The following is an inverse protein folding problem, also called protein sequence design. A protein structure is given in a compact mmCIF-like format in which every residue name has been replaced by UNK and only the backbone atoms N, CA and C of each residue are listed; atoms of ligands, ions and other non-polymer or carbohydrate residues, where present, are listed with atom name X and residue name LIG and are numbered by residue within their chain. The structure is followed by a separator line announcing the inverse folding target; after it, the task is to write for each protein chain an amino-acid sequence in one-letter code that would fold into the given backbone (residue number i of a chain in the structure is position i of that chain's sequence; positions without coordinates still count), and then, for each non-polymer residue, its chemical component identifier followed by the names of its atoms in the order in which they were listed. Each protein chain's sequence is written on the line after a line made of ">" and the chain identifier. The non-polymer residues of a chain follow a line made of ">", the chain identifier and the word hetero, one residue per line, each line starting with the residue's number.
data_IF_319588726919
#
_entry.id   IF_319588726919
#
_cell.length_a   1.000
_cell.length_b   1.000
_cell.length_c   1.000
_cell.angle_alpha   90.00
_cell.angle_beta   90.00
_cell.angle_gamma   90.00
#
_symmetry.space_group_name_H-M   'P 1'
#
loop_
_entity.id
_entity.type
_entity.pdbx_description
1 polymer ?
#
# COMPACT_ATOMS: atom_id res chain seq x y z
N UNK A 1 0.94 -16.95 -39.39
CA UNK A 1 0.49 -16.39 -38.07
C UNK A 1 1.20 -16.12 -37.26
N UNK A 2 1.31 -14.78 -37.44
CA UNK A 2 2.15 -14.08 -36.41
C UNK A 2 1.91 -13.81 -34.83
N UNK A 3 2.53 -15.05 -34.36
CA UNK A 3 2.22 -14.64 -32.87
C UNK A 3 3.01 -13.98 -32.10
N UNK A 4 2.31 -12.76 -31.73
CA UNK A 4 2.36 -11.56 -30.31
C UNK A 4 2.88 -12.19 -29.28
N UNK A 5 3.45 -13.04 -29.00
CA UNK A 5 4.18 -13.13 -27.57
C UNK A 5 4.05 -11.83 -26.33
N UNK A 6 3.11 -11.44 -25.79
CA UNK A 6 3.44 -10.27 -24.73
C UNK A 6 4.29 -10.42 -23.52
N UNK A 7 5.35 -10.02 -23.73
CA UNK A 7 6.46 -10.76 -22.38
C UNK A 7 6.38 -9.31 -22.15
N UNK A 8 5.99 -8.91 -20.80
CA UNK A 8 6.24 -7.87 -19.85
C UNK A 8 7.32 -8.25 -18.71
N UNK A 9 8.16 -7.81 -18.94
CA UNK A 9 9.41 -7.57 -17.83
C UNK A 9 9.26 -6.12 -17.26
N UNK A 10 9.16 -6.50 -15.84
CA UNK A 10 9.49 -5.16 -14.70
C UNK A 10 10.65 -5.41 -14.29
N UNK A 11 11.28 -4.26 -14.83
CA UNK A 11 13.27 -3.99 -14.03
C UNK A 11 12.89 -3.07 -13.07
N UNK A 12 13.03 -3.24 -11.49
CA UNK A 12 13.44 -2.56 -10.79
C UNK A 12 15.28 -2.64 -10.24
N UNK A 13 16.05 -1.92 -10.84
CA UNK A 13 17.27 -2.08 -10.52
C UNK A 13 17.94 -0.86 -9.22
N UNK A 14 17.94 -1.16 -8.03
CA UNK A 14 18.39 -0.85 -7.48
C UNK A 14 20.04 -1.04 -7.01
N UNK A 15 20.90 0.08 -7.59
CA UNK A 15 22.35 -0.01 -7.07
C UNK A 15 22.68 -0.45 -5.96
N UNK A 16 23.35 -1.17 -5.38
CA UNK A 16 23.77 -1.52 -4.15
C UNK A 16 25.19 -1.07 -4.08
N UNK A 17 25.71 0.09 -3.68
CA UNK A 17 26.80 0.51 -3.29
C UNK A 17 27.26 -0.50 -1.95
N UNK A 18 27.99 -1.18 -1.77
CA UNK A 18 28.64 -1.62 -0.45
C UNK A 18 30.18 -0.69 0.10
N UNK A 19 29.85 0.31 0.89
CA UNK A 19 31.16 1.01 1.83
C UNK A 19 31.20 0.49 2.91
N UNK A 20 32.34 -0.42 3.32
CA UNK A 20 32.78 -0.92 4.29
C UNK A 20 32.85 0.15 5.59
N UNK A 21 32.38 -0.23 7.13
CA UNK A 21 32.14 0.49 8.11
C UNK A 21 33.14 0.95 8.43
N UNK A 22 33.65 2.29 9.14
CA UNK A 22 35.15 2.52 9.86
C UNK A 22 34.41 3.49 10.85
N UNK A 23 34.95 3.38 11.52
CA UNK A 23 34.71 3.50 13.46
C UNK A 23 34.83 5.61 13.15
N UNK A 24 33.58 5.96 13.88
CA UNK A 24 34.11 7.26 14.11
C UNK A 24 33.51 7.78 15.60
N UNK A 25 34.37 8.12 16.42
CA UNK A 25 34.74 8.47 17.48
C UNK A 25 33.51 9.44 17.90
N UNK A 26 32.62 9.34 19.18
CA UNK A 26 32.11 10.18 19.69
C UNK A 26 32.65 11.62 19.95
N UNK A 27 31.68 12.78 19.03
CA UNK A 27 32.20 14.44 19.77
C UNK A 27 30.61 14.90 19.68
N UNK A 28 30.16 15.06 20.84
CA UNK A 28 29.18 16.10 21.52
C UNK A 28 28.77 17.31 20.21
N UNK A 29 27.75 17.12 19.93
CA UNK A 29 26.91 18.46 18.86
C UNK A 29 25.56 18.15 19.15
N UNK A 30 25.15 19.60 19.70
CA UNK A 30 23.58 19.82 20.01
C UNK A 30 23.15 20.23 18.51
N UNK A 31 22.37 19.07 18.29
CA UNK A 31 21.06 19.84 16.78
C UNK A 31 20.49 21.03 17.53
N UNK A 32 20.60 21.76 16.71
CA UNK A 32 19.56 22.57 16.43
C UNK A 32 18.62 22.56 15.43
N UNK A 33 17.31 22.71 15.76
CA UNK A 33 16.23 22.69 14.86
C UNK A 33 16.22 23.15 13.14
N UNK A 34 15.81 22.48 12.41
CA UNK A 34 15.76 23.19 11.12
C UNK A 34 14.23 24.51 11.27
N UNK A 35 14.49 25.56 10.94
CA UNK A 35 13.45 26.35 11.13
C UNK A 35 12.48 26.50 9.44
N UNK A 36 11.40 26.11 9.74
CA UNK A 36 10.70 25.57 8.28
C UNK A 36 9.85 24.96 8.17
N UNK A 37 8.68 25.75 8.82
CA UNK A 37 7.08 24.98 8.80
C UNK A 37 6.15 25.78 9.40
N UNK A 38 5.87 26.91 8.58
CA UNK A 38 4.82 27.92 9.75
C UNK A 38 3.52 27.12 9.83
N UNK A 39 3.21 27.02 10.67
CA UNK A 39 1.84 26.66 11.55
C UNK A 39 1.32 27.88 11.57
N UNK A 40 -0.15 27.80 10.60
CA UNK A 40 -0.41 28.77 10.37
C UNK A 40 -1.89 28.74 11.56
N UNK A 41 -1.25 29.75 12.40
CA UNK A 41 -2.10 30.06 13.71
C UNK A 41 -3.42 30.64 13.37
N UNK A 42 -4.38 30.24 13.07
CA UNK A 42 -5.63 31.18 12.68
C UNK A 42 -5.54 32.05 14.32
N UNK A 43 -5.98 33.10 14.04
CA UNK A 43 -6.27 34.08 15.11
C UNK A 43 -7.84 33.95 15.27
N UNK A 44 -8.00 33.49 16.13
CA UNK A 44 -9.92 33.59 16.78
C UNK A 44 -9.67 33.47 17.52
N UNK A 45 -9.34 34.70 18.39
CA UNK A 45 -10.20 35.54 19.91
C UNK A 45 -11.45 34.47 20.13
N UNK A 46 -11.28 33.31 21.12
CA UNK A 46 -12.33 33.06 21.88
C UNK A 46 -12.23 32.56 23.04
N UNK A 47 -12.59 33.22 24.15
CA UNK A 47 -11.84 32.64 25.33
C UNK A 47 -13.47 31.67 25.99
N UNK A 48 -13.47 30.62 26.50
CA UNK A 48 -13.89 30.03 27.49
C UNK A 48 -15.40 29.40 26.17
N UNK A 49 -15.26 27.92 26.43
CA UNK A 49 -16.35 27.30 25.85
C UNK A 49 -15.86 25.72 25.74
N UNK A 50 -16.29 24.86 26.21
CA UNK A 50 -15.83 23.44 26.21
C UNK A 50 -15.69 22.70 24.73
N UNK A 51 -14.50 22.00 24.80
CA UNK A 51 -13.53 21.72 23.91
C UNK A 51 -14.27 21.01 22.17
N UNK A 52 -14.52 21.64 21.40
CA UNK A 52 -14.78 20.70 20.35
C UNK A 52 -13.85 19.82 19.85
N UNK A 53 -13.90 18.69 19.71
CA UNK A 53 -12.83 17.79 18.98
C UNK A 53 -12.80 18.14 18.00
N UNK A 54 -11.42 18.55 17.62
CA UNK A 54 -10.98 18.96 16.06
C UNK A 54 -11.81 18.10 14.78
N UNK A 55 -12.25 17.93 13.88
CA UNK A 55 -12.70 17.11 13.38
C UNK A 55 -11.48 17.31 11.77
N UNK A 56 -11.03 16.22 11.82
CA UNK A 56 -9.94 15.87 10.66
C UNK A 56 -10.54 15.90 9.47
N UNK A 57 -10.20 16.77 8.67
CA UNK A 57 -10.66 16.90 7.35
C UNK A 57 -9.29 16.89 6.29
N UNK A 58 -9.56 16.14 4.88
CA UNK A 58 -9.03 15.99 3.79
C UNK A 58 -9.16 15.87 2.29
N UNK A 59 -8.54 16.26 1.54
CA UNK A 59 -8.96 16.10 -0.05
C UNK A 59 -8.33 14.89 -0.34
N UNK A 60 -7.67 13.93 0.31
CA UNK A 60 -7.64 12.43 0.06
C UNK A 60 -8.34 11.56 0.76
N UNK A 61 -9.12 10.72 0.29
CA UNK A 61 -9.85 9.72 0.58
C UNK A 61 -9.12 9.31 2.14
N UNK A 62 -9.98 9.25 2.95
CA UNK A 62 -9.76 8.08 4.43
C UNK A 62 -10.10 7.08 4.51
N UNK A 63 -9.03 6.40 5.27
CA UNK A 63 -8.74 4.97 4.99
C UNK A 63 -8.97 4.73 6.49
N UNK A 64 -9.48 4.03 6.74
CA UNK A 64 -9.64 3.41 8.93
C UNK A 64 -9.39 1.86 8.74
N UNK A 65 -8.63 1.39 9.32
CA UNK A 65 -8.24 0.20 9.44
C UNK A 65 -8.23 0.09 11.54
N UNK A 66 -9.43 -0.97 11.36
CA UNK A 66 -9.24 -1.62 13.12
C UNK A 66 -9.19 -2.88 13.26
N UNK A 67 -8.08 -3.56 14.13
CA UNK A 67 -7.54 -4.95 13.95
C UNK A 67 -7.94 -5.18 15.07
N UNK A 68 -9.27 -4.12 16.27
CA UNK A 68 -9.42 -4.76 17.63
C UNK A 68 -8.86 -5.04 18.78
N UNK A 69 -7.90 -4.01 18.51
CA UNK A 69 -6.47 -4.29 19.49
C UNK A 69 -5.22 -5.49 19.14
N UNK A 70 -5.41 -6.18 17.85
CA UNK A 70 -4.59 -7.17 17.98
C UNK A 70 -3.33 -6.29 17.11
N UNK A 71 -2.20 -6.45 17.24
CA UNK A 71 -0.85 -6.66 16.69
C UNK A 71 -0.83 -7.24 15.43
N UNK A 72 -0.15 -6.45 13.91
CA UNK A 72 -0.80 -6.77 12.85
C UNK A 72 1.54 -7.27 12.89
N UNK A 73 1.26 -8.50 12.17
CA UNK A 73 2.59 -9.32 11.72
C UNK A 73 3.07 -9.10 10.36
N UNK A 74 4.10 -9.98 10.06
CA UNK A 74 4.45 -9.97 8.48
C UNK A 74 3.30 -10.99 7.87
N UNK A 75 3.38 -12.20 8.58
CA UNK A 75 2.24 -13.32 8.08
C UNK A 75 2.02 -14.17 9.27
N UNK A 76 0.74 -14.87 9.09
CA UNK A 76 -0.11 -14.81 8.06
C UNK A 76 -1.12 -13.42 8.67
N UNK A 77 -2.17 -12.83 7.56
CA UNK A 77 -3.01 -12.10 8.05
C UNK A 77 -3.68 -12.42 9.08
N UNK A 78 -3.68 -11.04 9.84
CA UNK A 78 -5.23 -10.93 11.19
C UNK A 78 -6.10 -10.86 10.45
N UNK A 79 -7.73 -11.27 11.35
CA UNK A 79 -8.80 -10.42 10.95
C UNK A 79 -9.00 -9.05 11.05
N UNK A 80 -9.64 -7.86 10.37
CA UNK A 80 -9.67 -6.68 11.02
C UNK A 80 -10.69 -6.27 10.03
N UNK A 81 -11.37 -4.67 10.29
CA UNK A 81 -12.37 -4.46 9.82
C UNK A 81 -11.57 -3.06 8.80
N UNK A 82 -11.70 -2.70 7.71
CA UNK A 82 -11.49 -1.11 6.70
C UNK A 82 -13.12 -0.57 6.58
N UNK A 83 -12.73 0.72 7.00
CA UNK A 83 -13.61 1.72 6.08
C UNK A 83 -13.08 2.77 5.22
N UNK A 84 -13.52 2.61 4.43
CA UNK A 84 -12.68 4.09 3.14
C UNK A 84 -14.11 5.18 3.13
N UNK A 85 -13.26 6.44 3.62
CA UNK A 85 -14.66 7.83 3.00
C UNK A 85 -13.84 8.40 2.35
N UNK A 86 -14.93 8.33 0.74
CA UNK A 86 -14.63 9.33 -0.33
C UNK A 86 -15.82 9.98 -0.60
N UNK A 87 -15.84 11.39 -0.71
CA UNK A 87 -16.72 11.51 -1.66
C UNK A 87 -16.28 12.22 -2.99
N UNK A 88 -17.10 11.10 -3.96
CA UNK A 88 -17.00 10.83 -5.58
C UNK A 88 -16.90 11.97 -6.14
N UNK A 89 -18.04 12.96 -5.31
CA UNK A 89 -18.30 14.39 -6.05
C UNK A 89 -17.02 15.45 -6.61
N UNK A 90 -15.85 14.98 -5.20
CA UNK A 90 -14.50 15.92 -5.00
C UNK A 90 -14.77 16.36 -4.06
N UNK A 91 -16.25 16.59 -3.00
CA UNK A 91 -15.97 17.72 -1.99
C UNK A 91 -14.33 16.67 -0.57
N UNK A 92 -14.51 17.85 0.16
CA UNK A 92 -13.49 17.08 0.89
C UNK A 92 -13.98 16.44 2.32
N UNK A 93 -13.72 15.65 2.17
CA UNK A 93 -13.36 14.09 3.45
C UNK A 93 -13.37 14.40 4.90
N UNK A 94 -14.25 14.15 5.63
CA UNK A 94 -13.80 14.06 6.85
C UNK A 94 -14.25 12.85 8.17
N UNK A 95 -13.41 12.77 9.04
CA UNK A 95 -13.85 11.37 10.03
C UNK A 95 -15.63 11.13 9.87
N UNK A 96 -16.27 12.08 10.06
CA UNK A 96 -17.58 12.01 10.40
C UNK A 96 -18.38 11.91 9.34
N UNK A 97 -18.01 12.16 8.16
CA UNK A 97 -18.92 11.91 6.77
C UNK A 97 -19.69 11.12 6.29
N UNK A 98 -20.41 10.66 6.12
CA UNK A 98 -21.24 10.08 5.47
C UNK A 98 -21.09 9.56 3.98
N UNK A 99 -20.24 10.08 3.59
CA UNK A 99 -19.69 9.21 1.79
C UNK A 99 -18.59 8.16 2.50
N UNK A 100 -19.11 6.83 2.02
CA UNK A 100 -18.57 5.35 2.37
C UNK A 100 -18.42 4.97 1.23
N UNK A 101 -17.10 5.08 1.11
CA UNK A 101 -16.85 4.11 -0.99
C UNK A 101 -16.71 2.53 -0.75
N UNK A 102 -16.18 2.77 0.93
CA UNK A 102 -15.84 0.91 0.96
C UNK A 102 -16.56 0.72 2.69
N UNK A 103 -17.21 -0.24 3.24
CA UNK A 103 -17.00 -0.79 4.38
C UNK A 103 -16.75 -2.29 4.40
N UNK A 104 -16.41 -2.84 5.27
CA UNK A 104 -16.34 -4.26 5.21
C UNK A 104 -14.94 -5.06 6.22
N UNK A 105 -14.98 -6.57 6.04
CA UNK A 105 -13.72 -7.07 6.82
C UNK A 105 -12.73 -7.53 6.21
N UNK A 106 -11.55 -7.01 6.27
CA UNK A 106 -10.32 -7.95 5.85
C UNK A 106 -9.22 -8.75 6.91
N UNK A 107 -8.48 -8.87 6.14
CA UNK A 107 -7.46 -9.91 6.04
C UNK A 107 -6.02 -8.73 6.11
N UNK A 108 -5.24 -8.43 7.43
CA UNK A 108 -4.42 -7.48 7.32
C UNK A 108 -2.85 -8.19 7.57
N UNK A 109 -1.70 -8.11 7.68
CA UNK A 109 -0.30 -8.04 7.44
C UNK A 109 0.71 -6.92 7.41
N UNK A 110 1.76 -6.72 7.78
CA UNK A 110 2.87 -6.03 7.33
C UNK A 110 2.83 -6.99 6.14
N UNK A 111 3.91 -6.08 5.28
CA UNK A 111 4.41 -6.12 4.21
C UNK A 111 5.87 -5.66 3.81
N UNK A 112 6.90 -6.15 2.85
CA UNK A 112 7.72 -6.05 2.63
C UNK A 112 8.85 -6.54 2.57
N UNK A 113 10.15 -6.51 2.68
CA UNK A 113 11.58 -6.73 3.58
C UNK A 113 12.28 -6.04 3.93
N UNK A 114 13.17 -5.48 3.39
CA UNK A 114 13.94 -4.38 4.38
C UNK A 114 12.99 -3.39 4.66
N UNK A 115 11.76 -3.09 4.25
CA UNK A 115 10.99 -1.79 4.73
C UNK A 115 9.86 -2.11 5.89
N UNK A 116 10.43 -3.74 6.19
CA UNK A 116 9.29 -4.50 7.69
C UNK A 116 10.14 -3.82 9.06
N UNK A 117 11.62 -3.10 8.70
CA UNK A 117 12.35 -2.59 9.69
C UNK A 117 12.00 -0.81 9.50
N UNK A 118 11.06 -0.32 8.63
CA UNK A 118 11.23 0.97 8.79
C UNK A 118 10.06 1.48 10.08
N UNK A 119 9.69 2.33 10.16
CA UNK A 119 9.24 2.93 11.66
C UNK A 119 7.68 3.39 10.78
N UNK A 120 7.58 3.27 9.51
CA UNK A 120 6.34 3.43 8.83
C UNK A 120 5.85 2.13 7.94
N UNK A 121 5.11 1.39 8.61
CA UNK A 121 5.07 0.11 8.39
C UNK A 121 4.22 0.05 6.61
N UNK A 122 4.62 -0.51 5.85
CA UNK A 122 3.56 -1.21 4.67
C UNK A 122 2.68 -2.64 5.16
N UNK A 123 1.26 -2.08 4.71
CA UNK A 123 0.91 -3.34 5.08
C UNK A 123 0.03 -4.40 3.41
N UNK A 124 -0.36 -5.78 3.20
CA UNK A 124 -1.14 -6.12 2.50
C UNK A 124 -2.54 -6.49 3.14
N UNK A 125 -3.19 -6.37 2.55
CA UNK A 125 -4.89 -5.91 2.38
C UNK A 125 -5.55 -6.86 1.85
N UNK A 126 -6.47 -7.32 2.07
CA UNK A 126 -7.50 -8.60 1.59
C UNK A 126 -8.47 -8.45 2.06
N UNK A 127 -9.58 -8.23 1.38
CA UNK A 127 -10.61 -7.82 1.28
C UNK A 127 -11.87 -9.33 1.55
N UNK A 128 -12.50 -9.44 2.26
CA UNK A 128 -12.82 -10.74 3.02
C UNK A 128 -14.55 -10.91 2.84
N UNK A 129 -15.31 -12.28 2.96
CA UNK A 129 -16.65 -12.06 3.38
C UNK A 129 -16.43 -12.35 4.78
N UNK A 130 -18.14 -12.87 5.27
CA UNK A 130 -18.23 -13.23 6.25
C UNK A 130 -17.28 -14.66 6.86
N UNK A 131 -16.94 -15.25 6.30
CA UNK A 131 -16.31 -16.89 6.13
C UNK A 131 -14.67 -16.29 6.25
N UNK A 132 -14.85 -15.03 5.75
CA UNK A 132 -13.15 -15.03 5.98
C UNK A 132 -12.61 -15.21 4.58
N UNK A 133 -13.43 -15.69 3.16
CA UNK A 133 -12.54 -15.96 1.74
C UNK A 133 -12.44 -14.63 1.32
N UNK A 134 -11.43 -14.74 0.26
CA UNK A 134 -11.30 -13.73 -0.85
C UNK A 134 -13.24 -13.14 -1.53
N UNK A 135 -12.81 -11.64 -0.97
CA UNK A 135 -14.14 -10.93 -1.98
C UNK A 135 -13.55 -9.82 -2.72
N UNK A 136 -14.00 -9.55 -3.79
CA UNK A 136 -14.10 -8.52 -4.75
C UNK A 136 -14.76 -7.58 -4.53
N UNK A 137 -13.61 -6.31 -4.76
CA UNK A 137 -14.62 -5.47 -4.28
C UNK A 137 -13.83 -4.06 -4.97
N UNK A 138 -14.65 -3.33 -5.63
CA UNK A 138 -13.65 -1.91 -6.13
C UNK A 138 -13.48 -0.50 -5.16
N UNK A 139 -12.02 -0.42 -5.06
CA UNK A 139 -11.91 0.50 -3.85
C UNK A 139 -12.13 2.03 -4.69
N UNK A 140 -12.23 3.08 -4.60
CA UNK A 140 -11.75 4.41 -5.01
C UNK A 140 -11.78 4.67 -6.62
N UNK A 141 -12.79 3.69 -6.97
CA UNK A 141 -13.13 3.38 -8.62
C UNK A 141 -12.06 2.90 -9.06
N UNK A 142 -11.04 2.37 -8.64
CA UNK A 142 -10.65 1.45 -9.16
C UNK A 142 -11.39 0.19 -9.12
N UNK A 143 -11.07 -0.72 -10.42
CA UNK A 143 -11.65 -2.38 -10.82
C UNK A 143 -11.26 -3.18 -9.20
N UNK A 144 -12.37 -3.61 -9.39
CA UNK A 144 -13.11 -4.92 -8.18
C UNK A 144 -11.82 -5.99 -8.15
N UNK A 145 -11.10 -5.92 -7.27
CA UNK A 145 -10.53 -7.35 -6.62
C UNK A 145 -10.28 -7.29 -4.66
N UNK A 146 -10.05 -8.80 -4.42
CA UNK A 146 -9.40 -9.25 -2.60
C UNK A 146 -8.29 -8.13 -2.71
N UNK A 147 -7.46 -8.48 -3.17
CA UNK A 147 -5.98 -8.13 -2.75
C UNK A 147 -5.65 -7.05 -2.97
N UNK A 148 -5.20 -5.56 -2.00
CA UNK A 148 -4.72 -4.46 -2.16
C UNK A 148 -3.31 -4.39 -1.37
N UNK A 149 -2.53 -3.38 -1.32
CA UNK A 149 -1.65 -2.54 -0.68
C UNK A 149 -1.42 -1.20 -0.31
N UNK A 150 -1.47 -1.16 1.24
CA UNK A 150 -1.03 0.17 1.91
C UNK A 150 0.69 0.55 1.45
N UNK A 151 1.20 1.33 0.45
CA UNK A 151 2.99 1.41 0.62
C UNK A 151 2.80 2.45 1.29
N UNK A 152 3.60 2.34 2.51
CA UNK A 152 3.96 3.83 3.33
C UNK A 152 5.64 3.97 3.04
N UNK A 153 5.68 4.95 2.21
CA UNK A 153 6.96 5.39 1.14
C UNK A 153 8.01 5.87 1.90
N UNK A 154 8.28 4.96 3.20
CA UNK A 154 9.29 5.95 4.53
C UNK A 154 10.58 6.52 3.39
N UNK A 155 11.09 6.06 3.12
CA UNK A 155 12.47 6.30 2.42
C UNK A 155 12.29 7.22 1.46
N UNK A 156 11.13 7.24 0.51
CA UNK A 156 10.83 8.50 -0.32
C UNK A 156 10.44 9.51 0.01
N UNK A 157 11.17 10.59 0.16
CA UNK A 157 10.77 11.76 1.05
C UNK A 157 10.12 12.77 0.02
N UNK A 158 9.29 12.29 -1.27
CA UNK A 158 8.65 12.94 -2.22
C UNK A 158 7.32 12.46 -2.18
N UNK A 159 7.47 10.92 -1.69
CA UNK A 159 6.40 10.16 -1.29
C UNK A 159 5.84 9.61 -3.27
N UNK A 160 6.10 10.43 -3.89
CA UNK A 160 5.82 9.88 -5.17
C UNK A 160 6.12 9.46 -6.27
N UNK A 161 7.12 9.05 -6.07
CA UNK A 161 8.31 8.21 -7.22
C UNK A 161 7.70 6.82 -7.56
N UNK A 162 7.33 5.93 -6.73
CA UNK A 162 6.60 5.17 -7.36
C UNK A 162 4.92 5.30 -7.88
N UNK A 163 3.95 6.58 -7.61
CA UNK A 163 2.90 6.97 -8.08
C UNK A 163 3.35 7.38 -9.39
N UNK A 164 4.66 8.19 -9.81
CA UNK A 164 5.03 8.41 -11.07
C UNK A 164 5.03 7.42 -12.11
N UNK A 165 5.62 6.54 -11.59
CA UNK A 165 6.49 5.93 -12.02
C UNK A 165 4.82 4.48 -12.75
N UNK A 166 4.24 4.55 -11.86
CA UNK A 166 2.97 3.75 -12.05
C UNK A 166 2.14 4.62 -13.29
N UNK A 167 1.94 5.58 -13.22
CA UNK A 167 1.49 6.45 -14.13
C UNK A 167 2.04 6.79 -14.93
N UNK A 168 3.01 6.71 -15.18
CA UNK A 168 3.10 7.68 -16.44
C UNK A 168 3.64 6.02 -17.20
N UNK A 169 3.65 4.60 -16.61
CA UNK A 169 3.85 3.86 -17.75
C UNK A 169 1.91 3.48 -17.90
N UNK A 170 1.42 3.53 -17.50
CA UNK A 170 -0.24 3.61 -17.38
C UNK A 170 -0.48 4.38 -18.96
N UNK A 171 0.01 5.51 -18.85
CA UNK A 171 -0.09 7.08 -19.53
C UNK A 171 0.53 6.24 -21.34
N UNK A 172 1.57 5.77 -21.12
CA UNK A 172 2.15 5.35 -22.51
C UNK A 172 1.32 4.11 -22.85
N UNK A 173 0.37 3.39 -22.28
CA UNK A 173 -0.63 2.59 -22.54
C UNK A 173 0.04 0.92 -22.14
N UNK A 174 1.36 1.03 -20.99
CA UNK A 174 1.77 0.12 -20.61
C UNK A 174 0.84 -0.22 -19.37
N UNK A 175 0.57 -1.52 -19.09
CA UNK A 175 -0.35 -1.82 -17.65
C UNK A 175 1.00 -1.64 -16.84
N UNK A 176 0.32 -0.61 -15.69
CA UNK A 176 1.18 -0.91 -14.39
C UNK A 176 0.05 -0.63 -13.68
N UNK A 177 -0.01 -1.22 -11.98
CA UNK A 177 -0.62 -0.67 -10.94
C UNK A 177 -0.88 0.56 -10.85
N UNK A 178 -2.41 0.43 -10.75
CA UNK A 178 -2.99 1.77 -10.52
C UNK A 178 -3.08 2.03 -9.18
N UNK A 179 -3.11 3.33 -8.80
CA UNK A 179 -2.64 3.74 -7.14
C UNK A 179 -3.71 5.40 -6.91
N UNK A 180 -4.30 5.11 -5.86
CA UNK A 180 -4.66 6.62 -5.13
C UNK A 180 -3.79 7.05 -3.91
N UNK A 181 -3.75 8.05 -3.77
CA UNK A 181 -3.23 8.60 -2.14
C UNK A 181 -4.24 8.66 -1.46
N UNK A 182 -3.74 8.10 0.23
CA UNK A 182 -4.84 8.24 0.93
C UNK A 182 -4.31 8.47 2.41
N UNK A 183 -5.39 8.90 3.16
CA UNK A 183 -4.82 9.15 5.09
C UNK A 183 -5.03 8.44 5.43
N UNK A 184 -4.54 7.53 6.42
CA UNK A 184 -4.59 6.21 6.52
C UNK A 184 -4.51 6.67 8.30
N UNK A 185 -6.18 5.47 8.98
CA UNK A 185 -5.71 5.70 10.10
C UNK A 185 -6.09 3.75 10.63
N UNK A 186 -5.15 3.96 12.09
CA UNK A 186 -5.11 3.12 12.23
C UNK A 186 -5.33 2.43 13.72
N UNK A 187 -6.84 2.27 13.95
CA UNK A 187 -6.59 1.30 15.30
C UNK A 187 -6.22 0.15 15.76
N UNK A 188 -5.05 -0.22 16.64
CA UNK A 188 -4.52 -1.21 16.95
C UNK A 188 -4.48 -1.22 18.59
N UNK A 189 -5.76 -0.73 18.94
CA UNK A 189 -5.71 -0.49 20.29
C UNK A 189 -7.79 -1.02 20.49
N UNK A 190 -8.18 -1.23 21.45
CA UNK A 190 -9.28 -1.02 22.04
C UNK A 190 -10.34 0.16 21.46
N UNK A 191 -10.01 1.20 21.31
CA UNK A 191 -10.61 2.32 21.24
C UNK A 191 -11.55 2.14 20.45
N UNK A 192 -13.17 2.88 20.71
CA UNK A 192 -14.22 3.00 20.06
C UNK A 192 -14.41 3.42 19.22
N UNK A 193 -13.49 4.79 19.29
CA UNK A 193 -13.37 6.23 18.17
C UNK A 193 -12.31 6.36 17.64
N UNK A 194 -11.93 6.27 16.57
CA UNK A 194 -11.08 6.49 15.52
C UNK A 194 -11.02 8.10 15.96
N UNK A 195 -9.42 8.33 16.23
CA UNK A 195 -9.40 9.95 15.85
C UNK A 195 -7.74 10.33 16.01
N UNK A 196 -7.20 11.06 16.18
CA UNK A 196 -6.09 11.62 15.98
C UNK A 196 -4.57 11.30 16.53
N UNK A 197 -4.96 10.15 17.36
CA UNK A 197 -3.87 9.27 17.71
C UNK A 197 -3.66 8.38 17.12
N UNK A 198 -4.52 7.58 15.75
CA UNK A 198 -4.46 6.38 15.24
C UNK A 198 -4.48 7.02 13.65
N UNK A 199 -3.92 8.43 13.72
CA UNK A 199 -3.64 8.60 12.02
C UNK A 199 -1.61 8.59 12.05
N UNK A 200 -1.86 7.97 11.11
CA UNK A 200 -0.62 6.75 10.25
C UNK A 200 0.28 8.00 9.39
N UNK A 201 -0.49 8.82 8.84
CA UNK A 201 -0.02 9.42 7.74
C UNK A 201 -0.70 9.56 5.88
N UNK A 202 0.47 9.63 4.84
CA UNK A 202 -0.58 9.54 3.89
C UNK A 202 0.40 8.51 3.31
N UNK A 203 -0.61 7.24 2.90
CA UNK A 203 -0.24 6.07 2.42
C UNK A 203 -0.34 6.28 0.78
N UNK A 204 -0.06 5.51 -0.25
CA UNK A 204 -0.34 5.06 -1.55
C UNK A 204 -1.10 3.61 -1.37
N UNK A 205 -2.16 3.70 -1.61
CA UNK A 205 -3.34 2.43 -2.10
C UNK A 205 -2.81 2.11 -3.25
N UNK A 206 -2.28 0.69 -3.94
CA UNK A 206 -1.82 0.16 -4.47
C UNK A 206 -2.73 -0.96 -4.78
N UNK A 207 -3.00 -1.32 -6.21
CA UNK A 207 -3.56 -2.52 -6.93
C UNK A 207 -2.73 -3.59 -6.88
N UNK A 208 -2.89 -4.42 -6.22
CA UNK A 208 -1.97 -6.11 -6.57
C UNK A 208 -1.80 -6.56 -7.84
N UNK A 209 -0.56 -6.89 -8.29
CA UNK A 209 -0.37 -7.49 -9.40
C UNK A 209 -0.88 -8.92 -9.80
N UNK A 210 -1.77 -8.92 -10.58
CA UNK A 210 -2.63 -10.18 -10.44
C UNK A 210 -3.29 -10.49 -11.99
N UNK A 211 -3.64 -11.63 -11.99
CA UNK A 211 -4.40 -12.43 -13.52
C UNK A 211 -5.51 -12.08 -13.49
N UNK A 212 -5.81 -11.05 -14.30
CA UNK A 212 -7.42 -10.13 -14.28
C UNK A 212 -7.49 -9.75 -15.53
N UNK A 213 -9.11 -9.81 -16.33
CA UNK A 213 -9.29 -8.91 -18.10
C UNK A 213 -8.47 -7.50 -17.35
N UNK A 214 -9.16 -6.72 -16.18
CA UNK A 214 -8.70 -5.34 -15.76
C UNK A 214 -7.09 -5.46 -15.36
N UNK A 215 -6.18 -6.32 -15.27
CA UNK A 215 -4.98 -6.36 -14.67
C UNK A 215 -4.05 -6.94 -15.69
N UNK A 216 -3.18 -7.96 -15.50
CA UNK A 216 -2.29 -9.10 -16.35
C UNK A 216 -3.71 -9.97 -16.92
N UNK A 217 -4.13 -9.42 -18.23
CA UNK A 217 -4.98 -10.08 -19.01
C UNK A 217 -4.41 -11.04 -19.60
N UNK A 218 -3.94 -12.55 -19.35
CA UNK A 218 -3.26 -13.11 -19.44
C UNK A 218 -4.45 -14.69 -19.63
N UNK A 219 -4.39 -15.49 -20.27
CA UNK A 219 -4.51 -16.91 -20.19
C UNK A 219 -4.74 -17.36 -19.24
N UNK A 220 -5.39 -18.74 -18.36
CA UNK A 220 -5.46 -19.12 -17.57
C UNK A 220 -4.48 -20.61 -18.13
N UNK A 221 -3.82 -21.37 -17.21
CA UNK A 221 -3.41 -22.79 -17.51
C UNK A 221 -4.46 -23.92 -17.20
N UNK A 222 -4.18 -24.55 -17.71
CA UNK A 222 -4.77 -25.70 -17.37
C UNK A 222 -4.13 -26.83 -17.21
N UNK A 223 -4.86 -28.02 -16.01
CA UNK A 223 -3.70 -29.07 -15.49
C UNK A 223 -2.76 -29.93 -16.75
N UNK A 224 -3.29 -30.00 -17.86
CA UNK A 224 -2.38 -30.81 -19.16
C UNK A 224 -2.07 -30.02 -20.14
N UNK A 225 -2.34 -28.37 -20.00
CA UNK A 225 -2.08 -27.81 -20.96
C UNK A 225 -0.90 -26.54 -20.62
N UNK A 226 0.27 -26.46 -20.65
CA UNK A 226 1.09 -25.22 -20.54
C UNK A 226 1.04 -24.56 -21.26
N UNK A 227 0.58 -23.91 -22.53
CA UNK A 227 0.38 -23.27 -23.23
C UNK A 227 -0.19 -21.33 -22.70
N UNK A 228 -0.27 -21.36 -21.51
CA UNK A 228 -1.26 -20.48 -21.24
C UNK A 228 -0.75 -19.20 -20.74
N UNK A 229 -0.70 -18.17 -20.15
CA UNK A 229 0.01 -17.61 -19.28
C UNK A 229 1.08 -17.70 -17.75
N UNK A 230 1.99 -16.70 -17.79
CA UNK A 230 2.61 -16.69 -16.51
C UNK A 230 2.91 -15.69 -16.16
N UNK A 231 2.64 -15.44 -14.89
CA UNK A 231 3.58 -14.44 -14.00
C UNK A 231 4.50 -14.78 -13.66
N UNK A 232 5.73 -14.00 -13.28
CA UNK A 232 6.78 -14.23 -12.84
C UNK A 232 7.84 -12.96 -12.19
N UNK A 233 8.38 -13.10 -11.17
CA UNK A 233 8.79 -11.96 -10.50
C UNK A 233 10.75 -12.58 -10.00
N UNK A 234 11.20 -11.08 -10.38
CA UNK A 234 12.40 -10.65 -9.73
C UNK A 234 12.62 -10.20 -8.33
N UNK A 235 13.19 -11.09 -7.38
CA UNK A 235 12.74 -10.60 -5.75
C UNK A 235 13.79 -11.41 -5.37
N UNK A 236 13.65 -10.78 -3.42
CA UNK A 236 14.15 -11.66 -2.74
C UNK A 236 14.01 -13.09 -2.86
N UNK A 237 14.12 -14.12 -2.02
CA UNK A 237 13.76 -15.35 -1.71
C UNK A 237 12.66 -15.70 -0.69
N UNK A 238 11.50 -15.76 -1.19
CA UNK A 238 10.67 -16.38 0.55
C UNK A 238 10.40 -17.62 0.94
N UNK A 239 9.75 -18.25 2.01
CA UNK A 239 9.37 -19.53 2.14
C UNK A 239 8.72 -20.04 1.48
N UNK A 240 8.95 -21.05 0.77
CA UNK A 240 8.48 -22.02 0.07
C UNK A 240 8.02 -21.60 -1.60
N UNK A 241 8.83 -20.17 -1.92
CA UNK A 241 8.59 -20.46 -3.24
C UNK A 241 9.22 -21.30 -4.40
N UNK A 242 8.80 -21.46 -6.15
CA UNK A 242 9.44 -22.43 -6.65
C UNK A 242 9.84 -21.34 -7.36
N UNK A 243 11.42 -20.99 -7.67
CA UNK A 243 12.43 -20.35 -8.90
C UNK A 243 12.94 -21.15 -9.90
N UNK A 244 13.24 -20.96 -10.75
CA UNK A 244 14.65 -21.03 -11.86
C UNK A 244 15.51 -20.25 -12.36
N UNK A 245 16.67 -20.65 -12.52
CA UNK A 245 17.41 -19.98 -13.34
C UNK A 245 17.08 -19.52 -14.80
N UNK A 246 17.38 -18.42 -15.17
CA UNK A 246 17.64 -18.45 -16.57
C UNK A 246 19.04 -18.55 -17.33
N UNK A 247 19.50 -18.77 -18.38
CA UNK A 247 20.88 -19.09 -18.75
C UNK A 247 22.30 -17.68 -18.17
N UNK A 248 21.28 -16.79 -18.30
CA UNK A 248 22.55 -15.16 -17.76
C UNK A 248 22.52 -15.69 -16.14
N UNK A 249 22.03 -16.42 -15.21
CA UNK A 249 21.98 -16.50 -13.87
C UNK A 249 20.47 -15.50 -13.46
N UNK A 250 19.70 -15.21 -13.78
CA UNK A 250 18.67 -14.11 -13.20
C UNK A 250 17.98 -15.13 -12.58
N UNK A 251 17.57 -15.02 -11.51
CA UNK A 251 16.48 -15.88 -10.96
C UNK A 251 15.37 -15.14 -10.90
N UNK A 252 14.35 -16.78 -11.39
CA UNK A 252 13.05 -15.87 -11.46
C UNK A 252 12.28 -17.06 -10.70
N UNK A 253 10.82 -16.46 -10.24
CA UNK A 253 10.11 -16.97 -9.04
C UNK A 253 8.78 -16.98 -10.08
N UNK A 254 7.88 -17.67 -9.50
CA UNK A 254 6.35 -18.14 -10.06
C UNK A 254 5.14 -17.34 -8.93
N UNK A 255 5.07 -17.21 -10.03
CA UNK A 255 3.57 -15.83 -9.34
C UNK A 255 2.50 -16.40 -9.68
N UNK A 256 2.05 -16.47 -10.97
CA UNK A 256 0.98 -17.81 -11.83
C UNK A 256 1.36 -18.38 -12.52
N UNK A 257 1.16 -19.38 -12.78
CA UNK A 257 0.30 -20.53 -11.84
C UNK A 257 0.86 -20.37 -10.35
N UNK A 258 -0.35 -20.65 -9.43
CA UNK A 258 0.34 -21.12 -7.68
C UNK A 258 0.41 -22.52 -7.95
#
# INVERSE_FOLDING_TARGET
>A
MHFHKKVIFLLLTGVILSMPASCVTKTNQQSKQPKGATIFKGTDTNKGGLGHPEIFTSNLPIVIIDTSGKWIRDEPKIPAAMKIIYDKSGGRNSLSSQHIDFKGKIGIELRGKTSLGFPKNQYGVEIQDDEGNDKDASLLQLPAESDWVLNGPYSDKTLMRNYLAYEFSNRIGRYASRTKFVELFLNESSDTITGDKHYVGVYLLIEKIKRGEDRVDIKPLKPADITGGYILKIDKTDRYETYFFTRTGTRLFHVYPK
#
